data_IF_937213223013
#
_entry.id   IF_937213223013
#
_cell.length_a   1.000
_cell.length_b   1.000
_cell.length_c   1.000
_cell.angle_alpha   90.00
_cell.angle_beta   90.00
_cell.angle_gamma   90.00
#
_symmetry.space_group_name_H-M   'P 1'
#
loop_
_entity.id
_entity.type
_entity.pdbx_description
1 polymer ?
#
# COMPACT_ATOMS: atom_id res chain seq x y z
N UNK A 1 9.64 -80.94 3.92
CA UNK A 1 8.97 -79.83 4.31
C UNK A 1 9.53 -78.40 4.05
N UNK A 2 10.03 -78.83 2.53
CA UNK A 2 10.87 -77.35 2.01
C UNK A 2 10.25 -76.57 0.52
N UNK A 3 8.87 -77.22 0.32
CA UNK A 3 8.57 -76.81 -0.88
C UNK A 3 7.54 -75.14 -0.90
N UNK A 4 6.96 -75.60 0.21
CA UNK A 4 5.79 -74.53 0.93
C UNK A 4 6.21 -72.76 1.27
N UNK A 5 7.54 -72.80 1.79
CA UNK A 5 8.31 -71.49 1.86
C UNK A 5 8.68 -70.74 0.59
N UNK A 6 8.89 -71.37 -0.39
CA UNK A 6 9.30 -70.40 -1.50
C UNK A 6 8.45 -69.95 -2.03
N UNK A 7 7.05 -70.12 -2.51
CA UNK A 7 5.53 -69.22 -3.20
C UNK A 7 5.13 -68.12 -2.18
N UNK A 8 5.57 -67.96 -0.97
CA UNK A 8 4.94 -67.10 -0.17
C UNK A 8 5.72 -65.67 -0.38
N UNK A 9 7.12 -66.22 -0.28
CA UNK A 9 7.44 -64.83 -0.66
C UNK A 9 8.09 -63.73 -1.37
N UNK A 10 6.77 -64.29 -2.91
CA UNK A 10 6.64 -63.08 -4.06
C UNK A 10 5.65 -62.64 -3.52
N UNK A 11 4.52 -63.31 -2.48
CA UNK A 11 3.16 -62.12 -2.66
C UNK A 11 3.55 -61.35 -1.04
N UNK A 12 4.06 -61.64 -0.89
CA UNK A 12 4.18 -60.57 0.64
C UNK A 12 5.54 -59.36 0.06
N UNK A 13 6.04 -59.40 -1.27
CA UNK A 13 6.54 -58.83 -1.47
C UNK A 13 5.85 -57.73 -2.51
N UNK A 14 5.10 -58.64 -3.18
CA UNK A 14 3.62 -57.71 -3.82
C UNK A 14 2.83 -56.90 -3.04
N UNK A 15 2.43 -57.48 -1.72
CA UNK A 15 1.91 -56.47 -1.05
C UNK A 15 2.64 -55.04 -0.58
N UNK A 16 3.75 -55.31 -0.34
CA UNK A 16 4.78 -54.20 0.38
C UNK A 16 4.70 -52.90 -1.09
N UNK A 17 4.76 -53.50 -2.21
CA UNK A 17 5.38 -52.43 -3.25
C UNK A 17 3.70 -51.66 -3.70
N UNK A 18 2.44 -52.57 -3.48
CA UNK A 18 0.87 -51.07 -3.61
C UNK A 18 1.02 -50.40 -2.77
N UNK A 19 1.69 -50.47 -1.91
CA UNK A 19 1.44 -49.29 -0.23
C UNK A 19 2.05 -48.06 -0.65
N UNK A 20 2.71 -47.63 -1.75
CA UNK A 20 3.33 -46.69 -1.77
C UNK A 20 2.67 -46.25 -3.45
N UNK A 21 1.35 -46.39 -3.71
CA UNK A 21 0.12 -45.46 -4.52
C UNK A 21 0.65 -44.37 -3.52
N UNK A 22 1.01 -43.48 -4.53
CA UNK A 22 0.66 -41.87 -4.28
C UNK A 22 -0.58 -41.49 -4.21
N UNK A 23 -1.25 -41.35 -3.40
CA UNK A 23 -2.76 -40.59 -3.64
C UNK A 23 -2.66 -39.74 -4.33
N UNK A 24 -3.23 -39.64 -5.67
CA UNK A 24 -3.71 -38.18 -6.29
C UNK A 24 -3.92 -37.36 -5.45
N UNK A 25 -3.15 -36.14 -5.30
CA UNK A 25 -3.13 -35.07 -4.34
C UNK A 25 -4.53 -34.79 -5.01
N UNK A 26 -5.76 -34.70 -4.79
CA UNK A 26 -7.00 -33.66 -5.24
C UNK A 26 -6.85 -32.67 -5.72
N UNK A 27 -6.58 -32.22 -6.83
CA UNK A 27 -6.52 -30.94 -7.56
C UNK A 27 -7.40 -30.22 -7.37
N UNK A 28 -8.76 -30.57 -6.94
CA UNK A 28 -10.12 -30.02 -7.13
C UNK A 28 -10.37 -29.32 -5.15
N UNK A 29 -9.37 -28.99 -4.38
CA UNK A 29 -9.60 -28.30 -3.65
C UNK A 29 -9.80 -26.78 -3.95
N UNK A 30 -10.90 -26.19 -4.02
CA UNK A 30 -11.62 -24.85 -4.41
C UNK A 30 -10.20 -24.04 -4.14
N UNK A 31 -9.37 -22.96 -4.80
CA UNK A 31 -8.50 -22.52 -4.12
C UNK A 31 -9.16 -21.20 -3.44
N UNK A 32 -8.93 -20.83 -2.26
CA UNK A 32 -9.56 -19.32 -1.46
C UNK A 32 -9.11 -18.50 -2.60
N UNK A 33 -10.11 -17.37 -2.55
CA UNK A 33 -10.21 -16.81 -3.51
C UNK A 33 -9.88 -15.16 -2.76
N UNK A 34 -8.82 -14.14 -3.33
CA UNK A 34 -8.40 -13.24 -2.30
C UNK A 34 -8.47 -11.92 -3.94
N UNK A 35 -8.51 -11.21 -3.21
CA UNK A 35 -8.74 -9.71 -4.31
C UNK A 35 -7.80 -8.57 -3.86
N UNK A 36 -6.70 -8.54 -4.20
CA UNK A 36 -5.79 -7.30 -3.97
C UNK A 36 -6.60 -5.73 -4.65
N UNK A 37 -6.88 -4.87 -4.03
CA UNK A 37 -7.17 -3.65 -4.48
C UNK A 37 -6.29 -2.32 -4.13
N UNK A 38 -5.33 -2.18 -5.05
CA UNK A 38 -4.13 -1.08 -4.87
C UNK A 38 -4.92 0.07 -5.15
N UNK A 39 -3.93 1.29 -4.97
CA UNK A 39 -4.52 2.86 -5.48
C UNK A 39 -4.25 3.10 -6.62
N UNK A 40 -3.50 2.45 -7.38
CA UNK A 40 -2.99 2.07 -8.39
C UNK A 40 -1.99 1.53 -9.29
N UNK A 41 -2.37 1.29 -10.74
CA UNK A 41 -1.50 0.05 -11.32
C UNK A 41 0.01 0.27 -11.46
N UNK A 42 0.22 -0.69 -12.14
CA UNK A 42 2.06 -1.03 -12.46
C UNK A 42 2.90 0.23 -13.03
N UNK A 43 2.35 1.49 -12.35
CA UNK A 43 3.23 2.50 -12.91
C UNK A 43 4.08 3.10 -11.88
N UNK A 44 4.54 2.43 -10.49
CA UNK A 44 5.66 2.68 -9.76
C UNK A 44 5.78 1.86 -9.20
N UNK A 45 7.53 2.06 -8.72
CA UNK A 45 8.18 0.90 -8.14
C UNK A 45 7.78 0.33 -7.06
N UNK A 46 7.14 1.18 -6.26
CA UNK A 46 6.37 0.68 -5.16
C UNK A 46 5.13 -0.37 -5.06
N UNK A 47 4.68 -0.19 -5.92
CA UNK A 47 3.27 -0.94 -6.59
C UNK A 47 3.58 -2.24 -6.67
N UNK A 48 4.51 -2.31 -8.00
CA UNK A 48 5.45 -3.09 -8.61
C UNK A 48 5.92 -4.46 -7.49
N UNK A 49 6.99 -3.91 -6.69
CA UNK A 49 6.85 -4.44 -5.21
C UNK A 49 5.72 -5.19 -4.66
N UNK A 50 5.18 -4.35 -4.03
CA UNK A 50 3.69 -4.96 -3.67
C UNK A 50 2.89 -6.48 -4.55
N UNK A 51 2.78 -6.33 -5.59
CA UNK A 51 2.11 -7.17 -6.40
C UNK A 51 3.16 -8.19 -6.63
N UNK A 52 4.62 -8.26 -6.77
CA UNK A 52 5.52 -8.96 -6.74
C UNK A 52 5.48 -10.16 -5.27
N UNK A 53 5.19 -9.04 -4.16
CA UNK A 53 5.16 -10.05 -3.18
C UNK A 53 3.47 -10.47 -2.66
N UNK A 54 2.25 -9.94 -3.51
CA UNK A 54 1.45 -10.66 -3.45
C UNK A 54 0.99 -12.28 -4.54
N UNK A 55 1.70 -12.25 -5.22
CA UNK A 55 1.91 -13.22 -6.40
C UNK A 55 2.66 -14.35 -5.64
N UNK A 56 3.93 -14.07 -4.97
CA UNK A 56 4.46 -14.91 -4.59
C UNK A 56 4.00 -15.88 -3.27
N UNK A 57 3.16 -14.57 -2.43
CA UNK A 57 2.28 -14.99 -1.35
C UNK A 57 0.88 -15.93 -2.05
N UNK A 58 0.05 -15.72 -3.09
CA UNK A 58 -0.51 -16.58 -3.66
C UNK A 58 -0.11 -17.52 -3.95
N UNK A 59 1.37 -17.43 -4.78
CA UNK A 59 1.70 -18.92 -5.13
C UNK A 59 2.19 -20.02 -4.05
N UNK A 60 2.84 -19.71 -2.85
CA UNK A 60 3.10 -20.14 -1.85
C UNK A 60 2.29 -20.91 -1.24
N UNK A 61 0.99 -19.90 -0.61
CA UNK A 61 -0.29 -20.68 -0.16
C UNK A 61 -1.30 -21.18 -0.86
N UNK A 62 -1.17 -21.68 -2.48
CA UNK A 62 -2.06 -21.87 -3.17
C UNK A 62 -3.77 -21.23 -3.39
N UNK A 63 -3.25 -19.87 -3.48
CA UNK A 63 -4.68 -18.82 -3.56
C UNK A 63 -4.57 -18.81 -4.74
N UNK A 64 -5.69 -18.67 -5.62
CA UNK A 64 -6.53 -17.48 -6.30
C UNK A 64 -6.42 -16.21 -6.10
N UNK A 65 -5.37 -15.67 -6.80
CA UNK A 65 -5.54 -13.67 -6.55
C UNK A 65 -5.55 -13.45 -7.86
N UNK A 66 -6.81 -12.38 -7.57
CA UNK A 66 -6.87 -11.52 -8.69
C UNK A 66 -6.23 -9.79 -8.08
N UNK A 67 -5.84 -9.18 -8.69
CA UNK A 67 -4.95 -7.78 -8.50
C UNK A 67 -5.90 -7.05 -9.19
N UNK A 68 -6.84 -5.25 -8.64
CA UNK A 68 -7.11 -4.53 -9.48
C UNK A 68 -6.68 -3.04 -8.74
N UNK A 69 -6.71 -2.28 -9.69
CA UNK A 69 -6.84 -0.64 -9.25
C UNK A 69 -7.27 0.23 -9.88
N UNK A 70 -7.91 1.26 -9.61
CA UNK A 70 -8.47 2.17 -10.75
C UNK A 70 -7.68 2.78 -11.63
N UNK A 71 -7.72 3.50 -12.63
CA UNK A 71 -6.94 3.90 -13.22
C UNK A 71 -6.35 5.64 -12.63
N UNK A 72 -7.05 5.98 -12.33
CA UNK A 72 -6.65 7.16 -11.46
C UNK A 72 -6.26 7.23 -9.67
N UNK A 73 -5.81 7.39 -9.49
CA UNK A 73 -5.24 7.30 -7.74
C UNK A 73 -6.03 7.88 -6.69
N UNK A 74 -6.78 9.26 -7.67
CA UNK A 74 -8.12 10.30 -7.05
C UNK A 74 -9.14 9.70 -7.20
N UNK A 75 -9.33 8.48 -7.93
CA UNK A 75 -10.80 7.83 -8.02
C UNK A 75 -10.84 6.81 -7.40
N UNK A 76 -11.10 7.08 -5.96
CA UNK A 76 -12.20 6.52 -4.91
C UNK A 76 -13.92 5.66 -5.07
N UNK A 77 -14.19 6.41 -6.24
CA UNK A 77 -15.46 5.59 -6.77
C UNK A 77 -15.58 4.39 -7.52
N UNK A 78 -14.41 4.88 -8.21
CA UNK A 78 -13.90 3.64 -9.29
C UNK A 78 -13.39 2.52 -8.10
N UNK A 79 -13.10 3.05 -7.01
CA UNK A 79 -12.22 1.71 -6.34
C UNK A 79 -12.74 1.21 -5.14
N UNK A 80 -14.15 1.88 -4.95
CA UNK A 80 -15.05 1.62 -4.77
C UNK A 80 -16.15 0.28 -5.32
N UNK A 81 -16.23 0.11 -6.70
CA UNK A 81 -16.75 -0.51 -7.58
C UNK A 81 -16.15 -2.01 -7.78
N UNK A 82 -14.64 -1.69 -7.27
CA UNK A 82 -13.81 -2.86 -7.34
C UNK A 82 -13.76 -3.79 -6.62
N UNK A 83 -14.67 -3.21 -4.82
CA UNK A 83 -14.99 -3.74 -4.12
C UNK A 83 -16.09 -4.20 -4.03
N UNK A 84 -17.09 -3.90 -4.76
CA UNK A 84 -18.07 -4.79 -5.09
C UNK A 84 -17.86 -5.73 -6.10
N UNK A 85 -17.87 -5.53 -7.30
CA UNK A 85 -17.05 -6.45 -8.36
C UNK A 85 -16.22 -8.04 -7.69
N UNK A 86 -15.26 -7.54 -6.45
CA UNK A 86 -14.47 -8.23 -5.65
C UNK A 86 -15.43 -9.15 -4.93
N UNK A 87 -16.64 -8.65 -4.61
CA UNK A 87 -17.75 -9.43 -3.75
C UNK A 87 -18.51 -10.24 -4.42
N UNK A 88 -19.25 -9.82 -5.59
CA UNK A 88 -20.01 -10.59 -6.56
C UNK A 88 -19.14 -11.54 -7.39
N UNK A 89 -17.63 -11.55 -7.69
CA UNK A 89 -17.03 -12.16 -7.88
C UNK A 89 -16.34 -13.98 -7.27
N UNK A 90 -16.80 -13.39 -5.83
CA UNK A 90 -17.00 -14.67 -4.89
C UNK A 90 -15.49 -14.16 -3.74
N UNK A 91 -15.12 -13.25 -3.78
CA UNK A 91 -14.28 -13.14 -3.05
C UNK A 91 -14.51 -13.60 -1.71
N UNK A 92 -13.43 -14.54 -0.92
CA UNK A 92 -13.35 -14.91 0.43
C UNK A 92 -12.45 -13.82 0.85
N UNK A 93 -11.10 -13.27 0.50
CA UNK A 93 -10.95 -11.90 1.17
C UNK A 93 -10.53 -10.49 0.64
N UNK A 94 -10.57 -9.47 1.05
CA UNK A 94 -10.17 -8.56 0.36
C UNK A 94 -8.69 -8.00 0.98
N UNK A 95 -7.68 -7.91 0.22
CA UNK A 95 -6.30 -7.12 0.83
C UNK A 95 -6.52 -5.62 -0.08
N UNK A 96 -6.89 -4.83 0.48
CA UNK A 96 -7.47 -2.93 0.07
C UNK A 96 -6.30 -2.38 1.04
N UNK A 97 -5.87 -1.13 -0.33
CA UNK A 97 -5.47 0.20 0.20
C UNK A 97 -6.16 1.24 -0.14
N UNK A 98 -6.59 1.83 0.92
CA UNK A 98 -7.59 3.23 0.51
C UNK A 98 -6.97 4.28 0.03
N UNK A 99 -7.71 4.91 -1.17
CA UNK A 99 -7.88 6.27 -1.59
C UNK A 99 -8.09 6.95 -0.56
N UNK A 100 -9.06 7.00 -0.11
CA UNK A 100 -9.86 8.05 0.63
C UNK A 100 -10.29 7.26 1.96
N UNK A 101 -9.68 7.90 3.11
CA UNK A 101 -9.43 7.67 3.98
C UNK A 101 -11.54 7.26 4.75
N UNK A 102 -12.12 7.85 4.21
CA UNK A 102 -13.31 8.08 4.69
C UNK A 102 -14.33 7.67 3.69
N UNK A 103 -14.13 7.67 2.36
CA UNK A 103 -15.35 7.95 1.73
C UNK A 103 -15.35 6.34 0.82
N UNK A 104 -13.92 5.30 1.10
CA UNK A 104 -13.99 4.07 1.39
C UNK A 104 -14.54 3.24 2.16
N UNK A 105 -14.93 3.86 3.52
CA UNK A 105 -15.09 3.05 4.52
C UNK A 105 -16.82 2.28 4.19
N UNK A 106 -17.82 2.85 3.58
CA UNK A 106 -18.67 2.09 3.05
C UNK A 106 -19.09 1.02 2.38
N UNK A 107 -18.10 0.71 1.54
CA UNK A 107 -17.85 -0.57 0.58
C UNK A 107 -17.22 -1.35 1.30
N UNK A 108 -16.12 -0.97 2.30
CA UNK A 108 -15.37 -2.16 3.28
C UNK A 108 -16.29 -2.46 3.88
N UNK A 109 -17.41 -1.46 4.87
CA UNK A 109 -18.39 -2.09 5.44
C UNK A 109 -19.35 -3.11 5.32
N UNK A 110 -19.67 -2.99 3.93
CA UNK A 110 -20.05 -3.90 2.99
C UNK A 110 -20.05 -5.25 2.68
N UNK A 111 -18.61 -4.97 2.12
CA UNK A 111 -18.09 -6.35 1.70
C UNK A 111 -17.43 -7.20 3.09
N UNK A 112 -17.28 -6.78 4.14
CA UNK A 112 -17.23 -6.78 5.59
C UNK A 112 -18.79 -7.76 5.58
N UNK A 113 -19.89 -6.78 5.84
CA UNK A 113 -21.08 -7.76 6.16
C UNK A 113 -21.43 -8.38 4.92
N UNK A 114 -21.29 -9.24 3.78
CA UNK A 114 -21.20 -10.12 2.84
C UNK A 114 -20.50 -11.28 3.30
N UNK A 115 -19.83 -10.92 4.66
CA UNK A 115 -18.80 -12.35 4.99
C UNK A 115 -17.34 -12.50 4.45
N UNK A 116 -16.80 -11.06 4.13
CA UNK A 116 -15.79 -11.22 2.95
C UNK A 116 -14.84 -10.74 4.35
N UNK A 117 -13.39 -11.29 4.48
CA UNK A 117 -12.68 -10.85 4.98
C UNK A 117 -11.73 -9.91 4.53
N UNK A 118 -11.78 -8.63 5.49
CA UNK A 118 -10.86 -7.29 4.63
C UNK A 118 -9.81 -7.27 5.43
N UNK A 119 -8.29 -7.05 4.90
CA UNK A 119 -7.00 -6.43 5.27
C UNK A 119 -6.69 -5.64 4.90
N UNK A 120 -6.37 -4.59 5.60
CA UNK A 120 -6.18 -3.26 4.77
C UNK A 120 -4.40 -2.99 4.68
N UNK A 121 -3.89 -2.45 3.59
CA UNK A 121 -2.41 -2.17 3.82
C UNK A 121 -2.13 -1.18 3.00
N UNK A 122 -0.93 -0.55 3.67
CA UNK A 122 -0.33 0.88 3.29
C UNK A 122 -1.17 1.59 3.73
N UNK A 123 -2.30 1.86 3.02
CA UNK A 123 -3.16 2.97 3.16
C UNK A 123 -4.44 2.56 4.46
N UNK A 124 -4.57 2.99 5.54
CA UNK A 124 -5.97 2.57 6.42
C UNK A 124 -7.23 3.04 5.37
N UNK A 125 -8.12 2.82 6.32
CA UNK A 125 -9.89 3.11 5.93
C UNK A 125 -10.28 3.44 7.34
N UNK A 126 -11.14 4.25 7.37
CA UNK A 126 -12.07 4.31 8.52
C UNK A 126 -13.51 3.06 8.64
N UNK A 127 -12.92 2.27 9.04
CA UNK A 127 -13.93 1.44 9.32
C UNK A 127 -13.28 0.14 10.42
N UNK A 128 -13.82 -0.49 11.50
CA UNK A 128 -13.80 -0.90 12.83
C UNK A 128 -14.20 -2.93 12.01
N UNK A 129 -14.60 -2.73 10.81
CA UNK A 129 -14.75 -4.24 10.32
C UNK A 129 -13.50 -4.32 9.47
N UNK A 130 -12.34 -3.85 9.69
CA UNK A 130 -10.86 -4.49 9.10
C UNK A 130 -10.12 -5.60 9.98
N UNK A 131 -9.94 -6.64 9.45
CA UNK A 131 -9.78 -7.82 10.57
C UNK A 131 -7.95 -7.85 10.78
N UNK A 132 -7.20 -6.97 10.00
CA UNK A 132 -5.76 -6.12 9.55
C UNK A 132 -5.55 -5.22 9.12
N UNK A 133 -5.13 -3.94 9.87
CA UNK A 133 -3.79 -3.41 9.07
C UNK A 133 -2.25 -3.75 9.43
N UNK A 134 -1.49 -3.48 8.08
CA UNK A 134 -0.25 -3.75 7.96
C UNK A 134 0.28 -2.22 7.07
N UNK A 135 0.62 -1.58 7.38
CA UNK A 135 1.44 -0.07 7.07
C UNK A 135 2.49 0.21 8.24
N UNK A 136 3.10 1.73 7.39
CA UNK A 136 3.84 2.24 7.81
C UNK A 136 3.17 2.77 9.46
N UNK A 137 3.79 3.58 9.97
CA UNK A 137 4.40 4.74 11.45
C UNK A 137 4.13 5.76 10.48
N UNK A 138 3.34 6.46 9.70
CA UNK A 138 3.30 7.76 8.67
C UNK A 138 3.45 8.62 9.58
N UNK A 139 2.55 8.85 10.85
CA UNK A 139 3.06 9.97 12.29
C UNK A 139 4.52 10.28 12.39
N UNK A 140 4.80 9.17 12.71
CA UNK A 140 6.51 9.08 13.11
C UNK A 140 7.58 9.13 11.89
N UNK A 141 6.88 8.97 10.44
CA UNK A 141 7.35 9.02 9.30
C UNK A 141 7.53 10.79 8.77
N UNK A 142 6.29 11.59 9.23
CA UNK A 142 6.69 12.89 9.11
C UNK A 142 7.21 13.49 10.21
N UNK A 143 6.99 12.58 11.36
CA UNK A 143 8.37 13.33 12.50
C UNK A 143 9.75 13.42 12.24
N UNK A 144 9.64 12.41 11.79
CA UNK A 144 11.26 12.37 11.10
C UNK A 144 11.56 12.98 10.10
N UNK A 145 10.99 12.88 8.97
CA UNK A 145 11.66 14.01 8.21
C UNK A 145 11.43 15.80 8.44
N UNK A 146 10.71 16.14 9.28
CA UNK A 146 10.77 17.34 9.73
C UNK A 146 11.96 17.48 10.92
N UNK A 147 12.40 16.57 11.32
CA UNK A 147 13.83 16.22 12.77
C UNK A 147 14.56 16.85 11.69
N UNK A 148 14.56 15.64 10.90
CA UNK A 148 16.09 16.00 9.94
C UNK A 148 16.43 16.72 9.54
N UNK A 149 15.11 18.05 8.90
CA UNK A 149 15.53 19.36 8.51
C UNK A 149 15.24 20.36 10.00
N UNK A 150 15.21 19.86 10.77
CA UNK A 150 15.41 20.44 12.14
C UNK A 150 17.32 20.57 12.24
N UNK A 151 17.81 19.25 12.68
CA UNK A 151 18.73 18.91 12.35
C UNK A 151 20.06 19.26 11.84
N UNK A 152 19.71 19.26 10.36
CA UNK A 152 20.48 19.62 9.38
C UNK A 152 20.41 21.23 9.22
N UNK A 153 19.72 22.18 9.50
CA UNK A 153 19.47 23.73 9.34
C UNK A 153 19.75 24.44 10.60
N UNK A 154 20.68 24.96 10.75
CA UNK A 154 20.63 26.50 11.84
C UNK A 154 19.41 27.56 11.80
N UNK A 155 18.94 28.13 12.85
CA UNK A 155 18.41 29.16 12.48
C UNK A 155 16.87 28.65 12.55
N UNK A 156 16.15 29.92 11.90
CA UNK A 156 14.34 30.36 11.65
C UNK A 156 13.95 29.05 10.81
N UNK A 157 12.97 28.20 10.54
CA UNK A 157 12.91 27.97 9.03
C UNK A 157 11.49 27.65 8.45
N UNK A 158 11.42 28.90 7.51
CA UNK A 158 10.12 29.21 6.84
C UNK A 158 10.11 27.44 5.74
N UNK A 159 8.84 26.56 6.23
CA UNK A 159 8.82 25.81 5.33
C UNK A 159 7.69 25.70 4.60
N UNK A 160 7.81 25.17 3.11
CA UNK A 160 7.07 24.45 2.50
C UNK A 160 6.52 23.51 2.05
N UNK A 161 5.38 23.09 2.37
CA UNK A 161 4.69 21.38 2.61
C UNK A 161 4.30 20.71 1.20
N UNK A 162 4.67 20.11 0.68
CA UNK A 162 3.97 19.49 -0.40
C UNK A 162 3.33 18.24 -0.21
N UNK A 163 2.31 17.82 -0.36
CA UNK A 163 1.24 16.40 -0.61
C UNK A 163 0.69 16.10 -1.57
N UNK A 164 -0.02 15.48 -1.66
CA UNK A 164 -1.21 15.20 -2.51
C UNK A 164 -2.10 13.83 -2.39
N UNK A 165 -2.28 12.80 -1.08
CA UNK A 165 -2.69 12.33 -0.11
C UNK A 165 -3.81 13.27 1.21
N UNK A 166 -4.42 13.64 0.60
CA UNK A 166 -5.00 15.03 1.97
C UNK A 166 -6.04 14.28 2.05
N UNK A 167 -6.70 13.15 1.56
CA UNK A 167 -7.90 12.20 2.07
C UNK A 167 -7.61 10.95 2.31
N UNK A 168 -6.19 10.82 2.37
CA UNK A 168 -5.87 9.62 2.45
C UNK A 168 -5.30 9.34 3.79
N UNK A 169 -4.83 8.25 4.75
CA UNK A 169 -4.54 8.12 5.92
C UNK A 169 -2.58 8.24 5.59
N UNK A 170 -2.17 7.89 4.79
CA UNK A 170 -0.84 8.08 5.07
C UNK A 170 -0.11 9.45 4.48
N UNK A 171 -1.02 9.89 4.16
CA UNK A 171 -0.01 11.57 3.07
C UNK A 171 -0.69 12.64 4.61
N UNK A 172 -1.97 12.57 5.05
CA UNK A 172 -2.56 13.28 6.50
C UNK A 172 -1.42 12.99 7.66
N UNK A 173 -1.28 11.52 8.04
CA UNK A 173 -0.63 10.85 9.05
C UNK A 173 1.01 12.04 8.93
N UNK A 174 1.48 12.11 7.78
CA UNK A 174 2.73 12.20 7.29
C UNK A 174 3.03 14.00 7.50
N UNK A 175 1.66 14.80 7.42
CA UNK A 175 1.41 15.85 7.17
C UNK A 175 1.65 16.45 8.92
N UNK A 176 0.72 15.47 9.32
CA UNK A 176 0.38 16.04 10.79
C UNK A 176 1.68 15.77 11.83
N UNK A 177 2.75 14.73 11.88
CA UNK A 177 3.56 14.52 12.04
C UNK A 177 4.60 15.39 12.05
N UNK A 178 4.79 15.90 10.54
CA UNK A 178 5.72 16.64 10.40
C UNK A 178 5.22 18.20 10.91
N UNK A 179 4.03 18.96 11.37
CA UNK A 179 3.64 19.78 11.59
C UNK A 179 3.78 19.59 12.90
N UNK A 180 3.75 18.65 13.41
CA UNK A 180 3.95 18.97 14.83
C UNK A 180 5.19 18.72 15.61
N UNK A 181 6.11 18.09 15.11
CA UNK A 181 7.50 18.43 15.34
C UNK A 181 7.85 19.99 14.93
N UNK A 182 7.39 20.51 13.95
CA UNK A 182 8.16 21.82 13.80
C UNK A 182 7.70 22.59 14.42
N UNK A 183 6.20 22.47 14.73
CA UNK A 183 5.34 23.58 15.88
C UNK A 183 6.53 23.19 17.39
N UNK A 184 6.83 22.56 17.76
CA UNK A 184 6.77 21.70 19.12
C UNK A 184 8.83 22.35 18.90
N UNK A 185 9.40 22.18 18.08
CA UNK A 185 10.35 22.93 17.76
C UNK A 185 10.85 24.69 17.72
N UNK A 186 9.85 25.34 17.91
CA UNK A 186 9.71 26.75 18.18
C UNK A 186 10.17 27.64 17.45
N UNK A 187 10.85 26.69 16.41
CA UNK A 187 12.14 27.41 15.45
C UNK A 187 11.27 27.10 14.16
N UNK A 188 10.69 26.49 13.47
CA UNK A 188 10.40 26.31 12.29
C UNK A 188 8.76 26.83 12.15
N UNK A 189 8.35 27.53 11.22
CA UNK A 189 6.58 27.64 10.93
C UNK A 189 6.56 27.36 9.20
N UNK A 190 5.45 26.77 9.14
CA UNK A 190 4.91 25.79 7.66
C UNK A 190 4.61 27.57 7.40
N UNK A 191 5.47 27.88 6.04
CA UNK A 191 5.06 28.97 5.51
C UNK A 191 3.64 29.04 4.41
N UNK A 192 3.95 27.39 3.74
CA UNK A 192 2.87 27.39 2.52
C UNK A 192 2.87 25.81 2.62
N UNK A 193 1.34 25.23 2.07
CA UNK A 193 1.41 23.95 2.37
C UNK A 193 0.43 23.98 0.86
N UNK A 194 0.97 23.05 -0.30
CA UNK A 194 0.10 23.03 -1.08
C UNK A 194 -0.56 21.03 -1.60
N UNK A 195 -1.01 20.59 -1.48
CA UNK A 195 -1.51 19.50 -2.33
C UNK A 195 -1.74 19.69 -3.51
N UNK A 196 -1.14 18.64 -4.69
CA UNK A 196 -0.95 18.47 -5.48
C UNK A 196 -1.68 17.42 -6.25
N UNK A 197 -1.45 16.97 -7.93
CA UNK A 197 -2.26 15.83 -8.52
C UNK A 197 -0.87 14.18 -8.36
N UNK A 198 -1.04 13.52 -8.09
CA UNK A 198 -0.19 12.02 -7.73
C UNK A 198 0.89 12.02 -8.84
N UNK A 199 1.86 13.00 -9.30
CA UNK A 199 2.32 13.50 -10.44
C UNK A 199 2.96 13.97 -10.29
N UNK A 200 4.49 14.10 -10.78
CA UNK A 200 5.75 14.84 -10.37
C UNK A 200 6.02 16.31 -10.98
N UNK A 201 4.52 15.80 -12.56
CA UNK A 201 4.57 17.11 -13.25
C UNK A 201 3.96 18.37 -12.43
N UNK A 202 2.46 18.16 -11.83
CA UNK A 202 2.39 18.52 -10.94
C UNK A 202 2.89 19.58 -9.58
N UNK A 203 3.13 17.89 -8.86
CA UNK A 203 4.38 18.73 -7.60
C UNK A 203 5.27 20.16 -8.07
N UNK A 204 5.48 19.72 -9.19
CA UNK A 204 6.74 20.57 -9.96
C UNK A 204 6.29 21.81 -10.24
N UNK A 205 4.81 22.05 -10.94
CA UNK A 205 4.24 23.29 -11.06
C UNK A 205 4.07 23.69 -10.01
N UNK A 206 3.45 23.16 -8.93
CA UNK A 206 3.01 23.99 -7.87
C UNK A 206 3.89 23.97 -6.95
N UNK A 207 4.70 23.38 -6.61
CA UNK A 207 6.15 23.76 -6.20
C UNK A 207 6.82 25.04 -6.56
N UNK A 208 7.05 25.52 -7.45
CA UNK A 208 7.39 26.48 -8.23
C UNK A 208 6.31 27.54 -8.85
N UNK A 209 4.94 27.21 -8.32
CA UNK A 209 4.31 28.70 -7.73
C UNK A 209 4.30 28.83 -6.69
N UNK A 210 4.57 28.24 -5.49
CA UNK A 210 4.52 28.28 -3.81
C UNK A 210 5.64 29.28 -3.99
N UNK A 211 7.50 28.72 -4.47
CA UNK A 211 8.24 29.30 -4.21
C UNK A 211 8.19 30.79 -4.59
N UNK A 212 7.88 30.94 -5.88
CA UNK A 212 7.21 32.29 -6.00
C UNK A 212 6.82 33.26 -5.40
N UNK A 213 5.52 32.44 -4.82
CA UNK A 213 4.64 33.41 -3.91
C UNK A 213 5.66 33.66 -2.64
N UNK A 214 5.79 32.90 -2.13
CA UNK A 214 6.93 32.89 -0.66
C UNK A 214 8.10 32.45 -1.00
N UNK A 215 9.18 33.70 -1.44
CA UNK A 215 10.63 33.71 -1.26
C UNK A 215 11.06 33.19 -0.07
N UNK A 216 10.31 33.86 1.12
CA UNK A 216 11.50 33.52 2.08
C UNK A 216 11.29 31.68 2.74
N UNK A 217 10.48 30.81 2.09
CA UNK A 217 10.82 29.75 1.87
C UNK A 217 11.83 29.07 1.78
N UNK A 218 12.46 28.35 2.82
CA UNK A 218 14.05 27.68 3.15
C UNK A 218 14.26 26.59 3.42
N UNK A 219 12.92 25.97 3.52
CA UNK A 219 12.83 24.67 3.71
C UNK A 219 11.88 23.66 2.88
N UNK A 220 12.07 22.63 2.08
CA UNK A 220 10.91 22.08 1.33
C UNK A 220 10.67 20.65 2.07
N UNK A 221 9.25 20.34 2.08
CA UNK A 221 9.34 18.59 2.54
C UNK A 221 7.91 18.75 1.44
N UNK A 222 8.30 17.16 1.05
CA UNK A 222 7.50 16.83 0.33
C UNK A 222 7.04 14.98 1.03
N UNK A 223 6.06 14.50 1.31
CA UNK A 223 5.45 13.75 2.20
C UNK A 223 5.55 12.41 1.31
N UNK A 224 6.09 12.15 0.21
CA UNK A 224 5.92 10.74 -0.89
C UNK A 224 6.94 11.00 -2.02
N UNK A 225 7.63 10.11 -2.57
CA UNK A 225 8.15 10.16 -3.76
C UNK A 225 8.12 11.14 -4.58
N UNK A 226 6.93 11.05 -5.48
CA UNK A 226 6.33 11.92 -6.29
C UNK A 226 6.17 13.37 -6.23
N UNK A 227 5.95 13.64 -4.74
CA UNK A 227 5.77 15.35 -4.40
C UNK A 227 7.55 15.24 -4.41
N UNK A 228 8.27 14.48 -3.91
CA UNK A 228 10.25 14.77 -3.71
C UNK A 228 10.48 15.09 -5.07
N UNK A 229 10.07 14.13 -6.02
CA UNK A 229 10.48 14.29 -7.48
C UNK A 229 10.46 15.50 -8.26
N UNK A 230 8.81 15.82 -7.94
CA UNK A 230 8.35 17.44 -8.44
C UNK A 230 9.03 18.45 -8.19
N UNK A 231 9.53 18.36 -6.22
CA UNK A 231 10.15 19.41 -5.64
C UNK A 231 11.74 19.48 -5.68
N UNK A 232 12.01 18.90 -6.10
CA UNK A 232 13.97 18.64 -6.50
C UNK A 232 13.96 19.24 -7.82
N UNK A 233 13.05 18.84 -8.71
CA UNK A 233 13.08 19.59 -10.33
C UNK A 233 12.45 21.07 -10.24
N UNK A 234 11.47 21.57 -9.17
CA UNK A 234 11.01 22.62 -9.31
C UNK A 234 12.24 23.90 -8.60
N UNK A 235 12.59 23.07 -7.53
CA UNK A 235 14.44 23.72 -6.92
C UNK A 235 15.47 24.15 -8.04
N UNK A 236 15.62 22.86 -9.06
CA UNK A 236 16.64 23.18 -9.95
C UNK A 236 16.35 23.64 -10.92
N UNK A 237 14.79 24.15 -11.37
CA UNK A 237 14.64 24.44 -12.43
C UNK A 237 14.84 26.58 -11.91
N UNK A 238 14.60 26.66 -10.45
CA UNK A 238 14.81 27.90 -10.12
C UNK A 238 16.47 28.39 -9.48
N UNK A 239 17.03 27.48 -9.93
CA UNK A 239 18.79 27.52 -9.47
C UNK A 239 18.60 27.61 -8.22
N UNK A 240 17.73 27.17 -6.91
CA UNK A 240 18.15 27.72 -5.80
C UNK A 240 18.90 26.17 -5.21
N UNK A 241 19.74 26.45 -4.54
CA UNK A 241 20.30 24.64 -4.16
C UNK A 241 19.91 25.33 -2.36
#
# INVERSE_FOLDING_TARGET
MTKTIKRLLPAALAVLLAGCAMQPVDSTTARYRVALIAKNNRNSEFWDAVFIGAEAAATEYNLQLTITAPDDEEDYAAQNQLIADAVEDGAQAIVFSAIDYEANAAAIDAAAAAGVTVISVDSAVNSDNVAAYIGADNYGAGRMVAQSALDGMEGALCVGLINYEVNGANGRDREQGARDAFAESGRARITAAVSTHPNAASARADTLAMLRTHPEINVLIALNETTAVGAAQAVQQMQRA
#
